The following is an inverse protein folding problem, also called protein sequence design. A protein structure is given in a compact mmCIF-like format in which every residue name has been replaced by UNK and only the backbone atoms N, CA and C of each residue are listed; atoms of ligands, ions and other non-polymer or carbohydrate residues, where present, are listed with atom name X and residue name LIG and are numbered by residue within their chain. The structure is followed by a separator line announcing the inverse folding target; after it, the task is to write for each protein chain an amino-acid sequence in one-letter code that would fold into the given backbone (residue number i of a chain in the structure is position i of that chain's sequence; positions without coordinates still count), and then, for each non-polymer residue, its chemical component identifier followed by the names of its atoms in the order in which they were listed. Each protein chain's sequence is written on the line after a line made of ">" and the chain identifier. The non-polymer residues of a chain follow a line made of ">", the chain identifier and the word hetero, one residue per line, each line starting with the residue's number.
data_IF_758880163190
#
_entry.id   IF_758880163190
#
_cell.length_a   1.000
_cell.length_b   1.000
_cell.length_c   1.000
_cell.angle_alpha   90.00
_cell.angle_beta   90.00
_cell.angle_gamma   90.00
#
_symmetry.space_group_name_H-M   'P 1'
#
loop_
_entity.id
_entity.type
_entity.pdbx_description
1 polymer ?
#
# COMPACT_ATOMS: atom_id res chain seq x y z
N UNK A 1 -4.97 12.92 21.30
CA UNK A 1 -6.65 13.17 21.06
C UNK A 1 -6.90 11.45 20.54
N UNK A 2 -5.95 10.98 19.82
CA UNK A 2 -6.71 9.18 18.99
C UNK A 2 -6.66 8.39 20.29
N UNK A 3 -6.22 8.29 21.38
CA UNK A 3 -5.79 7.32 22.32
C UNK A 3 -7.50 8.06 23.26
N UNK A 4 -7.73 8.99 23.30
CA UNK A 4 -9.49 9.43 23.98
C UNK A 4 -10.29 8.82 22.71
N UNK A 5 -9.81 9.46 21.71
CA UNK A 5 -10.94 8.64 20.90
C UNK A 5 -11.68 7.14 20.88
N UNK A 6 -10.21 6.42 20.78
CA UNK A 6 -10.23 5.20 20.65
C UNK A 6 -10.62 4.59 22.13
N UNK A 7 -10.56 4.99 23.32
CA UNK A 7 -11.13 4.28 24.57
C UNK A 7 -12.84 4.89 24.40
N UNK A 8 -12.97 6.04 23.62
CA UNK A 8 -14.51 6.06 23.97
C UNK A 8 -15.16 5.21 22.84
N UNK A 9 -14.67 5.30 21.95
CA UNK A 9 -15.19 4.59 20.31
C UNK A 9 -15.31 2.11 21.23
N UNK A 10 -14.32 2.13 22.30
CA UNK A 10 -14.24 0.39 22.29
C UNK A 10 -14.80 0.68 23.79
N UNK A 11 -15.15 1.67 24.71
CA UNK A 11 -15.56 1.45 25.95
C UNK A 11 -17.26 2.00 25.98
N UNK A 12 -17.63 2.68 24.87
CA UNK A 12 -18.82 3.21 24.82
C UNK A 12 -19.77 2.57 23.32
N UNK A 13 -19.16 1.25 23.19
CA UNK A 13 -19.72 0.85 21.45
C UNK A 13 -19.31 2.17 20.65
N UNK A 14 -19.09 0.87 19.52
CA UNK A 14 -18.49 1.57 18.15
C UNK A 14 -19.88 2.01 17.73
N UNK A 15 -19.48 3.36 17.01
CA UNK A 15 -20.76 4.67 16.43
C UNK A 15 -20.80 3.65 15.21
N UNK A 16 -22.26 4.05 14.82
CA UNK A 16 -22.39 3.90 13.08
C UNK A 16 -21.72 5.02 12.11
N UNK A 17 -21.67 5.79 12.37
CA UNK A 17 -20.81 7.05 11.64
C UNK A 17 -19.35 7.00 11.69
N UNK A 18 -18.44 6.20 11.64
CA UNK A 18 -16.81 6.45 11.78
C UNK A 18 -16.35 6.74 10.80
N UNK A 19 -17.26 6.76 9.58
CA UNK A 19 -16.44 7.89 8.75
C UNK A 19 -16.58 9.23 8.63
N UNK A 20 -17.12 9.87 9.90
CA UNK A 20 -17.42 11.31 10.16
C UNK A 20 -15.84 11.26 11.12
N UNK A 21 -15.27 10.27 11.64
CA UNK A 21 -13.79 10.11 12.57
C UNK A 21 -12.71 10.40 11.79
N UNK A 22 -11.61 10.71 12.59
CA UNK A 22 -10.13 10.67 11.86
C UNK A 22 -9.97 9.12 11.65
N UNK A 23 -9.95 8.53 10.45
CA UNK A 23 -9.24 7.46 9.43
C UNK A 23 -8.11 6.76 10.29
N UNK A 24 -7.52 7.51 11.00
CA UNK A 24 -6.19 6.96 11.69
C UNK A 24 -6.83 6.24 13.22
N UNK A 25 -8.13 6.26 13.61
CA UNK A 25 -8.68 5.49 14.06
C UNK A 25 -9.10 4.04 14.02
N UNK A 26 -9.44 4.18 12.42
CA UNK A 26 -9.60 2.90 12.01
C UNK A 26 -8.44 1.68 12.06
N UNK A 27 -7.03 2.23 12.14
CA UNK A 27 -5.93 1.37 12.29
C UNK A 27 -6.08 0.91 13.47
N UNK A 28 -6.94 1.00 14.27
CA UNK A 28 -7.00 0.22 15.87
C UNK A 28 -8.32 -1.01 15.73
N UNK A 29 -8.76 -0.29 14.99
CA UNK A 29 -10.32 -1.08 14.70
C UNK A 29 -10.37 -2.51 13.88
N UNK A 30 -11.40 -3.04 14.19
CA UNK A 30 -11.20 -4.48 12.93
C UNK A 30 -12.31 -4.69 11.73
N UNK A 31 -12.31 -4.68 10.73
CA UNK A 31 -13.46 -5.00 9.59
C UNK A 31 -14.71 -4.76 10.20
N UNK A 32 -14.94 -6.33 10.95
CA UNK A 32 -16.83 -6.52 11.79
C UNK A 32 -16.64 -4.90 12.59
N UNK A 33 -15.88 -4.40 13.18
CA UNK A 33 -16.24 -2.84 13.84
C UNK A 33 -16.85 -2.35 13.24
N UNK A 34 -16.45 -2.30 11.63
CA UNK A 34 -17.27 -1.05 10.60
C UNK A 34 -18.48 -1.32 10.18
N UNK A 35 -18.80 -2.92 10.41
CA UNK A 35 -19.83 -3.84 9.82
C UNK A 35 -20.97 -2.56 9.70
N UNK A 36 -21.16 -1.48 10.88
CA UNK A 36 -22.75 -0.80 10.92
C UNK A 36 -22.58 0.43 10.01
N UNK A 37 -21.13 0.98 10.05
CA UNK A 37 -20.74 2.38 9.23
C UNK A 37 -20.83 1.90 7.89
N UNK A 38 -20.52 0.84 7.17
CA UNK A 38 -20.09 0.67 5.77
C UNK A 38 -19.36 -0.95 5.47
N UNK A 39 -18.92 -0.97 3.94
CA UNK A 39 -18.48 -2.11 3.92
C UNK A 39 -17.14 -2.64 3.89
N UNK A 40 -16.37 -3.84 3.97
CA UNK A 40 -15.49 -4.28 4.29
C UNK A 40 -14.46 -3.52 3.50
N UNK A 41 -14.82 -3.29 2.15
CA UNK A 41 -14.13 -2.38 1.11
C UNK A 41 -13.74 -1.04 1.57
N UNK A 42 -14.58 -0.40 1.83
CA UNK A 42 -14.78 0.90 2.52
C UNK A 42 -13.56 1.03 3.59
N UNK A 43 -13.67 0.31 4.36
CA UNK A 43 -13.08 0.11 5.65
C UNK A 43 -11.59 0.63 5.23
N UNK A 44 -11.20 -0.40 4.29
CA UNK A 44 -9.95 -0.66 3.64
C UNK A 44 -9.51 0.39 3.01
N UNK A 45 -10.20 0.95 2.20
CA UNK A 45 -9.88 2.17 1.38
C UNK A 45 -9.50 3.18 2.19
N UNK A 46 -10.68 3.30 3.99
CA UNK A 46 -10.40 4.32 4.74
C UNK A 46 -8.84 4.03 5.21
N UNK A 47 -8.63 2.97 5.27
CA UNK A 47 -7.25 2.42 6.20
C UNK A 47 -6.29 2.78 5.19
N UNK A 48 -6.42 2.67 3.81
CA UNK A 48 -4.93 2.90 3.44
C UNK A 48 -4.78 4.29 2.66
N UNK A 49 -5.27 4.96 3.63
CA UNK A 49 -5.53 6.54 3.01
C UNK A 49 -5.24 7.28 4.49
N UNK A 50 -5.13 6.07 6.04
CA UNK A 50 -4.88 6.76 6.92
C UNK A 50 -2.92 7.55 6.87
N UNK A 51 -2.96 7.91 8.26
CA UNK A 51 -1.52 8.28 8.32
C UNK A 51 -0.80 6.74 8.96
N UNK A 52 0.14 6.16 8.02
CA UNK A 52 0.69 5.60 8.49
C UNK A 52 1.79 5.39 9.51
N UNK A 53 2.27 6.99 10.14
CA UNK A 53 3.12 6.85 11.26
C UNK A 53 2.58 6.70 12.13
N UNK A 54 1.38 6.81 12.29
CA UNK A 54 0.67 6.54 13.54
C UNK A 54 0.92 4.76 14.20
N UNK A 55 1.38 3.89 13.20
CA UNK A 55 1.53 2.41 13.34
C UNK A 55 3.20 2.65 13.62
N UNK A 56 4.13 2.53 14.53
CA UNK A 56 5.36 1.69 14.32
C UNK A 56 5.59 0.84 12.89
N UNK A 57 6.95 1.48 12.56
CA UNK A 57 7.29 0.41 11.12
C UNK A 57 7.12 -1.54 11.91
N UNK A 58 7.67 -1.55 12.63
CA UNK A 58 7.39 -2.74 13.89
C UNK A 58 6.42 -3.21 14.20
N UNK A 59 5.07 -2.71 14.38
CA UNK A 59 3.85 -2.81 14.85
C UNK A 59 3.23 -4.16 13.87
N UNK A 60 3.33 -4.90 14.59
CA UNK A 60 2.67 -6.32 14.13
C UNK A 60 1.11 -6.48 13.48
N UNK A 61 0.46 -5.09 14.12
CA UNK A 61 -0.80 -4.46 13.58
C UNK A 61 -0.87 -3.89 11.79
N UNK A 62 0.60 -3.67 11.23
CA UNK A 62 0.54 -3.29 9.96
C UNK A 62 0.25 -4.54 9.04
N UNK A 63 0.97 -5.72 9.48
CA UNK A 63 0.65 -6.79 9.00
C UNK A 63 -0.41 -7.51 8.95
N UNK A 64 -1.09 -7.12 10.38
CA UNK A 64 -2.37 -8.01 10.74
C UNK A 64 -3.82 -7.14 9.57
N UNK A 65 -3.33 -5.83 9.47
CA UNK A 65 -4.14 -5.30 8.13
C UNK A 65 -3.81 -5.59 7.02
N UNK A 66 -2.71 -5.87 6.75
CA UNK A 66 -2.26 -6.30 5.49
C UNK A 66 -2.80 -7.12 4.58
N UNK A 67 -3.08 -8.23 5.97
CA UNK A 67 -4.00 -9.73 5.85
C UNK A 67 -5.15 -9.57 5.56
N UNK A 68 -5.99 -8.94 6.44
CA UNK A 68 -7.44 -8.67 6.70
C UNK A 68 -8.08 -8.26 5.17
N UNK A 69 -6.81 -6.76 4.37
CA UNK A 69 -7.15 -6.27 3.61
C UNK A 69 -7.00 -7.10 2.37
N UNK A 70 -5.99 -8.19 1.96
CA UNK A 70 -6.12 -9.16 1.02
C UNK A 70 -7.25 -10.37 1.48
N UNK A 71 -7.71 -10.44 2.47
CA UNK A 71 -8.99 -11.60 2.79
C UNK A 71 -10.25 -10.60 2.05
N UNK A 72 -10.09 -9.48 2.69
CA UNK A 72 -11.69 -8.55 2.28
C UNK A 72 -11.50 -8.35 1.01
N UNK A 73 -10.49 -8.26 -0.24
CA UNK A 73 -10.50 -7.78 -1.44
C UNK A 73 -10.60 -9.31 -2.14
N UNK A 74 -10.67 -10.14 -1.89
CA UNK A 74 -10.35 -11.35 -1.93
C UNK A 74 -9.37 -11.84 -2.99
N UNK A 75 -8.24 -11.59 -2.94
CA UNK A 75 -6.91 -11.54 -3.92
C UNK A 75 -6.52 -13.21 -4.14
N UNK A 76 -6.64 -12.95 -5.41
CA UNK A 76 -6.33 -14.55 -5.79
C UNK A 76 -4.78 -14.86 -5.69
N UNK A 77 -4.45 -15.49 -5.04
CA UNK A 77 -2.75 -15.65 -4.54
C UNK A 77 -2.24 -14.35 -4.16
N UNK A 78 -1.36 -13.93 -5.30
CA UNK A 78 -0.26 -12.89 -4.82
C UNK A 78 -0.73 -11.47 -5.80
N UNK A 79 -1.44 -11.89 -6.86
CA UNK A 79 -2.44 -10.99 -7.65
C UNK A 79 -3.21 -9.99 -7.36
N UNK A 80 -2.47 -8.87 -7.29
CA UNK A 80 -3.31 -7.55 -7.10
C UNK A 80 -3.07 -6.86 -8.27
N UNK A 81 -4.47 -6.16 -8.39
CA UNK A 81 -5.01 -4.78 -10.06
C UNK A 81 -4.80 -4.17 -9.56
N UNK A 82 -5.01 -3.10 -10.27
CA UNK A 82 -4.11 -1.15 -10.03
C UNK A 82 -5.94 -1.27 -9.21
N UNK A 83 -6.96 -1.24 -9.39
CA UNK A 83 -8.25 -1.11 -8.71
C UNK A 83 -8.05 -1.43 -6.75
N UNK A 84 -7.77 -2.64 -6.56
CA UNK A 84 -7.20 -2.95 -5.69
C UNK A 84 -5.85 -2.31 -4.60
N UNK A 85 -4.72 -1.87 -5.18
CA UNK A 85 -3.95 -1.50 -5.13
C UNK A 85 -4.21 -0.45 -4.47
N UNK A 86 -5.36 0.79 -5.34
CA UNK A 86 -5.63 2.04 -4.51
C UNK A 86 -6.49 1.79 -3.20
N UNK A 87 -7.40 0.99 -3.28
CA UNK A 87 -8.25 0.29 -1.59
C UNK A 87 -6.61 0.23 -0.84
N UNK A 88 -6.04 -0.41 -1.27
CA UNK A 88 -4.88 -0.81 -0.08
C UNK A 88 -4.16 0.41 0.48
N UNK A 89 -3.62 0.98 -0.90
CA UNK A 89 -2.91 2.62 -0.18
C UNK A 89 -1.28 2.23 0.20
N UNK A 90 -1.41 3.26 1.32
CA UNK A 90 0.22 2.79 2.17
C UNK A 90 0.21 1.47 2.98
N UNK A 91 -0.85 0.23 2.89
CA UNK A 91 -0.47 -0.94 3.31
C UNK A 91 0.02 -1.54 1.98
N UNK A 92 0.20 -1.12 0.72
CA UNK A 92 1.11 -2.07 -0.40
C UNK A 92 2.79 -2.02 -0.14
N UNK A 93 3.13 -1.14 1.32
CA UNK A 93 4.31 -1.10 1.46
C UNK A 93 4.99 -2.58 2.33
N UNK A 94 3.73 -2.95 2.79
CA UNK A 94 3.55 -3.98 3.84
C UNK A 94 4.10 -5.49 2.91
N UNK A 95 3.77 -5.29 1.51
CA UNK A 95 3.75 -6.32 0.38
C UNK A 95 5.07 -6.94 0.61
N UNK A 96 4.89 -8.63 0.05
CA UNK A 96 6.45 -9.08 -0.11
C UNK A 96 7.01 -9.24 -1.24
N UNK A 97 7.64 -9.80 -1.83
CA UNK A 97 8.44 -10.05 -3.08
C UNK A 97 7.51 -9.85 -4.00
N UNK A 98 7.43 -11.41 -3.48
CA UNK A 98 6.48 -12.40 -4.35
C UNK A 98 5.22 -11.22 -5.08
N UNK A 99 4.04 -10.59 -3.98
CA UNK A 99 3.34 -9.82 -4.72
C UNK A 99 3.44 -8.87 -5.48
N UNK A 100 4.80 -8.21 -5.09
CA UNK A 100 5.79 -7.26 -6.21
C UNK A 100 5.42 -7.85 -7.12
N UNK A 101 6.13 -9.01 -7.81
CA UNK A 101 6.49 -9.69 -8.87
C UNK A 101 5.23 -10.27 -9.77
N UNK A 102 4.26 -10.37 -9.26
CA UNK A 102 3.29 -11.31 -9.63
C UNK A 102 2.55 -10.02 -10.23
N UNK A 103 1.98 -8.68 -9.27
CA UNK A 103 1.78 -7.90 -9.80
C UNK A 103 1.97 -7.24 -10.77
N UNK A 104 3.45 -7.14 -10.56
CA UNK A 104 3.84 -6.75 -11.99
C UNK A 104 4.32 -4.83 -11.52
N UNK A 105 3.84 -4.30 -12.89
CA UNK A 105 3.62 -2.95 -13.49
C UNK A 105 2.24 -2.15 -12.17
N UNK A 106 1.52 -3.02 -12.18
CA UNK A 106 0.15 -2.65 -11.17
C UNK A 106 0.68 -1.88 -9.62
N UNK A 107 1.64 -2.28 -8.74
CA UNK A 107 2.15 -1.75 -7.82
C UNK A 107 2.80 -0.59 -7.94
N UNK A 108 3.42 -0.10 -9.26
CA UNK A 108 4.46 0.35 -8.97
C UNK A 108 4.11 2.08 -8.54
N UNK A 109 2.76 2.26 -9.25
CA UNK A 109 2.51 3.67 -8.80
C UNK A 109 2.00 4.05 -7.37
N UNK A 110 1.86 2.54 -6.58
CA UNK A 110 1.26 2.81 -5.28
C UNK A 110 2.82 2.68 -4.37
N UNK A 111 3.96 2.15 -4.68
CA UNK A 111 4.86 1.59 -3.95
C UNK A 111 5.80 2.80 -4.15
N UNK A 112 5.71 3.63 -5.15
CA UNK A 112 6.49 5.33 -5.00
C UNK A 112 6.37 5.57 -3.96
N UNK A 113 5.35 6.00 -3.56
CA UNK A 113 4.55 6.15 -2.21
C UNK A 113 5.41 5.84 -0.76
N UNK A 114 6.02 4.92 -0.56
CA UNK A 114 6.79 3.59 0.28
C UNK A 114 8.09 4.87 0.39
N UNK A 115 8.08 4.97 1.85
CA UNK A 115 9.34 5.72 2.60
C UNK A 115 10.61 4.70 2.72
N UNK A 116 10.15 3.40 2.52
CA UNK A 116 11.72 2.41 2.45
C UNK A 116 11.25 0.86 2.40
N UNK A 117 12.02 0.56 1.12
CA UNK A 117 11.93 -1.31 0.94
C UNK A 117 12.98 -2.26 1.84
N UNK A 118 12.20 -3.34 1.74
CA UNK A 118 12.94 -4.32 2.11
C UNK A 118 14.11 -5.06 1.31
N UNK A 119 15.10 -5.95 1.59
CA UNK A 119 16.09 -5.96 0.54
C UNK A 119 15.17 -6.91 -0.66
N UNK A 120 14.14 -7.74 -0.13
CA UNK A 120 13.63 -8.65 -1.30
C UNK A 120 12.46 -7.79 -1.95
N UNK A 121 11.76 -6.61 -1.24
CA UNK A 121 10.79 -5.93 -1.84
C UNK A 121 11.90 -5.13 -3.46
N UNK A 122 12.95 -4.74 -2.64
CA UNK A 122 13.61 -3.76 -3.86
C UNK A 122 14.48 -4.65 -4.99
N UNK A 123 14.15 -6.02 -4.69
CA UNK A 123 15.33 -6.64 -5.85
C UNK A 123 13.61 -6.76 -6.77
N UNK A 124 12.52 -7.17 -6.21
CA UNK A 124 11.28 -7.74 -6.97
C UNK A 124 10.90 -6.43 -7.58
N UNK A 125 11.24 -5.25 -7.15
CA UNK A 125 10.87 -3.72 -7.60
C UNK A 125 11.62 -3.58 -9.22
N UNK A 126 13.40 -4.05 -8.66
CA UNK A 126 14.13 -3.69 -10.01
C UNK A 126 13.50 -4.63 -11.48
N UNK A 127 13.28 -6.49 -10.68
CA UNK A 127 12.81 -7.01 -11.73
C UNK A 127 11.85 -6.33 -12.48
N UNK A 128 10.47 -6.23 -12.11
CA UNK A 128 9.36 -5.23 -12.78
C UNK A 128 9.86 -4.43 -13.47
N UNK A 129 10.58 -3.45 -12.71
CA UNK A 129 10.93 -2.11 -13.87
C UNK A 129 11.92 -2.91 -15.37
N UNK A 130 12.45 -3.63 -14.89
CA UNK A 130 14.28 -4.09 -16.02
C UNK A 130 13.10 -5.14 -17.16
N UNK A 131 11.69 -5.51 -16.72
CA UNK A 131 11.17 -6.43 -17.39
C UNK A 131 10.21 -5.74 -18.47
N UNK A 132 10.39 -3.89 -18.62
CA UNK A 132 9.57 -3.78 -19.12
C UNK A 132 8.62 -3.79 -19.80
N UNK A 133 7.57 -4.95 -19.48
CA UNK A 133 6.40 -5.03 -18.90
C UNK A 133 5.56 -4.64 -18.16
N UNK A 134 5.34 -2.92 -18.25
CA UNK A 134 4.51 -2.40 -17.68
C UNK A 134 3.92 -1.24 -18.14
N UNK A 135 3.15 -0.37 -17.55
CA UNK A 135 2.13 0.65 -18.31
C UNK A 135 3.45 1.77 -18.47
N UNK A 136 4.63 1.76 -18.05
CA UNK A 136 5.93 2.42 -18.23
C UNK A 136 6.76 2.38 -19.30
N UNK A 137 6.93 1.10 -19.85
CA UNK A 137 7.92 0.79 -20.43
C UNK A 137 8.90 0.47 -19.98
N UNK A 138 10.30 -0.15 -21.23
CA UNK A 138 11.57 -0.68 -20.43
C UNK A 138 11.57 0.52 -19.97
N UNK A 139 12.90 1.00 -19.04
CA UNK A 139 13.61 2.24 -18.44
C UNK A 139 14.31 3.02 -20.07
N UNK A 140 14.33 2.68 -21.08
CA UNK A 140 15.07 3.28 -22.12
C UNK A 140 14.66 3.75 -22.51
N UNK A 141 12.76 3.99 -22.43
CA UNK A 141 11.63 5.12 -23.20
C UNK A 141 11.16 5.66 -21.72
N UNK A 142 11.82 5.45 -20.90
CA UNK A 142 11.61 6.72 -19.80
C UNK A 142 11.83 8.23 -20.09
N UNK A 143 10.98 8.50 -19.94
CA UNK A 143 10.81 10.12 -19.45
C UNK A 143 10.91 10.74 -18.38
N UNK A 144 11.15 12.21 -18.51
CA UNK A 144 11.34 13.37 -17.00
C UNK A 144 10.09 12.92 -16.38
N UNK A 145 8.96 12.91 -16.93
CA UNK A 145 7.63 12.29 -16.80
C UNK A 145 7.09 10.84 -15.77
N UNK A 146 7.71 10.01 -16.65
CA UNK A 146 7.93 8.79 -16.25
C UNK A 146 8.84 8.68 -14.28
N UNK A 147 9.88 9.43 -14.67
CA UNK A 147 10.48 9.40 -13.18
C UNK A 147 9.97 10.36 -12.08
N UNK A 148 9.09 11.30 -12.17
CA UNK A 148 8.64 12.17 -11.77
C UNK A 148 7.40 11.15 -11.30
N UNK A 149 6.46 10.32 -11.52
CA UNK A 149 5.38 9.45 -11.25
C UNK A 149 6.37 8.33 -10.57
N UNK A 150 7.53 7.86 -10.88
CA UNK A 150 8.62 6.68 -10.10
C UNK A 150 9.74 7.44 -9.39
N UNK A 151 9.58 8.67 -8.82
CA UNK A 151 10.32 9.62 -7.93
C UNK A 151 10.81 8.35 -6.84
N UNK A 152 9.53 8.20 -5.71
CA UNK A 152 10.04 7.57 -4.29
C UNK A 152 10.81 5.84 -4.96
N UNK A 153 10.83 5.25 -6.33
CA UNK A 153 11.61 4.56 -6.62
C UNK A 153 12.89 4.78 -7.43
N UNK A 154 13.41 5.53 -7.00
CA UNK A 154 14.65 6.35 -7.35
C UNK A 154 15.63 5.40 -6.66
N UNK A 155 15.65 5.88 -5.08
CA UNK A 155 16.27 4.67 -4.26
C UNK A 155 16.99 3.44 -4.52
N UNK A 156 16.06 2.80 -5.14
CA UNK A 156 15.51 1.44 -5.86
C UNK A 156 16.62 1.13 -6.71
N UNK A 157 17.14 2.11 -8.08
CA UNK A 157 17.36 2.12 -9.18
C UNK A 157 18.83 1.41 -8.93
N UNK A 158 19.14 0.71 -9.41
CA UNK A 158 20.89 0.01 -9.27
C UNK A 158 21.33 0.40 -11.05
N UNK A 159 22.82 0.30 -10.89
CA UNK A 159 23.32 0.43 -12.32
C UNK A 159 22.90 0.20 -13.75
N UNK A 160 22.68 -1.15 -13.58
CA UNK A 160 21.50 -2.41 -14.75
C UNK A 160 20.59 -1.41 -15.29
N UNK A 161 19.59 -0.56 -14.60
CA UNK A 161 18.45 0.06 -14.89
C UNK A 161 18.73 1.42 -15.24
N UNK A 162 19.79 2.20 -14.36
CA UNK A 162 20.18 3.60 -14.91
C UNK A 162 20.84 3.98 -15.61
N UNK A 163 21.84 3.19 -16.46
CA UNK A 163 22.32 3.20 -17.07
C UNK A 163 21.75 3.42 -18.84
N UNK A 164 20.54 2.78 -18.64
CA UNK A 164 19.23 2.59 -19.49
C UNK A 164 18.22 3.70 -19.88
N UNK A 165 18.32 4.70 -18.80
CA UNK A 165 17.66 6.16 -18.73
C UNK A 165 18.01 7.16 -19.44
N UNK A 166 17.91 7.53 -20.58
CA UNK A 166 17.83 8.79 -21.21
C UNK A 166 18.13 9.74 -20.58
N UNK A 167 19.08 10.55 -21.26
CA UNK A 167 19.93 11.88 -20.44
C UNK A 167 19.57 13.09 -21.05
#
# INVERSE_FOLDING_TARGET
>A
QLSCLLKMVTLHGIPEDLDSYPKDLLLFLSPSDYAATGSCRQFFSNVGKANQDVLPREAPRRQQLLLEALACLKVPGTQIHEEDAEVLGWLLCELGGDYIRSSGGSLLKGLSHCGSFLPEQEEAIRDVLSSGNTTFGPPASWSAFTLSELSGLIPVLDHSILQHIPK
#
